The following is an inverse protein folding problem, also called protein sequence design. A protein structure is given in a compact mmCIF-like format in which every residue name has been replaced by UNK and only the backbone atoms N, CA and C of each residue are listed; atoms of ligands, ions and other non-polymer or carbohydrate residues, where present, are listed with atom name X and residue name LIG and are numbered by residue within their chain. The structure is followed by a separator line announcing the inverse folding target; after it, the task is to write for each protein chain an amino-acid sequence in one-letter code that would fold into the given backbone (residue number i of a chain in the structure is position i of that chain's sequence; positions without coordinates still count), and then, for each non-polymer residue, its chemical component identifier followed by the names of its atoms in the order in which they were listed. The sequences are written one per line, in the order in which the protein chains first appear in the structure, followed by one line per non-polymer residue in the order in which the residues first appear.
data_IF_890276220598
#
_entry.id   IF_890276220598
#
_cell.length_a   1.000
_cell.length_b   1.000
_cell.length_c   1.000
_cell.angle_alpha   90.00
_cell.angle_beta   90.00
_cell.angle_gamma   90.00
#
_symmetry.space_group_name_H-M   'P 1'
#
loop_
_entity.id
_entity.type
_entity.pdbx_description
1 polymer ?
2 branched ?
3 branched ?
4 water ?
#
# COMPACT_ATOMS: atom_id res chain seq x y z
N UNK A 1 -17.24 20.12 -4.84
CA UNK A 1 -16.37 19.42 -5.85
C UNK A 1 -16.27 17.93 -5.54
N UNK A 2 -16.56 17.11 -6.55
CA UNK A 2 -16.58 15.66 -6.36
C UNK A 2 -15.18 15.10 -6.05
N UNK A 3 -14.12 15.74 -6.60
CA UNK A 3 -12.76 15.25 -6.43
C UNK A 3 -11.91 16.34 -5.75
N UNK A 4 -10.47 15.73 -5.16
CA UNK A 4 -9.43 16.58 -4.62
C UNK A 4 -8.72 17.35 -5.75
N UNK A 5 -8.19 18.53 -5.46
CA UNK A 5 -7.56 19.38 -6.49
C UNK A 5 -6.32 18.76 -7.14
N UNK A 6 -5.62 17.92 -6.39
CA UNK A 6 -4.40 17.27 -6.87
C UNK A 6 -4.75 16.26 -7.95
N UNK A 7 -6.00 15.81 -8.01
CA UNK A 7 -6.41 14.90 -9.08
C UNK A 7 -6.34 15.57 -10.42
N UNK A 8 -6.53 16.88 -10.45
CA UNK A 8 -6.48 17.61 -11.71
C UNK A 8 -5.09 18.08 -12.12
N UNK A 9 -4.17 18.21 -11.17
CA UNK A 9 -2.85 18.83 -11.43
C UNK A 9 -1.62 17.93 -11.19
N UNK A 10 -1.82 16.71 -10.74
CA UNK A 10 -0.70 15.84 -10.36
C UNK A 10 0.27 15.61 -11.51
N UNK A 11 1.56 15.79 -11.26
CA UNK A 11 2.62 15.35 -12.18
C UNK A 11 3.92 15.14 -11.40
N UNK A 12 4.83 14.30 -11.92
CA UNK A 12 6.09 14.00 -11.24
C UNK A 12 6.99 15.27 -11.23
N UNK A 13 7.48 15.62 -10.06
CA UNK A 13 8.44 16.68 -9.87
C UNK A 13 9.50 16.31 -8.86
N UNK A 14 10.65 16.96 -9.01
CA UNK A 14 11.73 16.82 -8.08
C UNK A 14 12.80 15.90 -8.61
N UNK A 15 13.76 15.68 -7.74
CA UNK A 15 14.87 14.79 -7.94
C UNK A 15 14.31 13.36 -7.90
N UNK A 16 14.93 12.44 -8.63
CA UNK A 16 14.47 11.06 -8.66
C UNK A 16 15.62 10.08 -8.52
N UNK A 17 15.25 8.86 -8.13
CA UNK A 17 16.16 7.76 -8.01
C UNK A 17 15.48 6.54 -8.60
N UNK A 18 16.19 5.82 -9.46
CA UNK A 18 15.69 4.56 -10.01
C UNK A 18 16.44 3.41 -9.36
N UNK A 19 15.71 2.47 -8.80
CA UNK A 19 16.30 1.30 -8.19
C UNK A 19 15.83 0.07 -8.96
N UNK A 20 16.70 -0.92 -9.07
CA UNK A 20 16.37 -2.12 -9.84
C UNK A 20 16.65 -3.44 -9.12
N UNK A 21 17.00 -3.32 -7.84
CA UNK A 21 17.07 -4.44 -6.91
C UNK A 21 16.35 -4.09 -5.63
N UNK A 22 16.14 -5.05 -4.74
CA UNK A 22 15.49 -4.77 -3.47
C UNK A 22 16.26 -3.71 -2.74
N UNK A 23 15.58 -2.68 -2.30
CA UNK A 23 16.26 -1.53 -1.72
C UNK A 23 15.28 -0.68 -0.93
N UNK A 24 15.74 -0.27 0.25
CA UNK A 24 15.10 0.72 1.12
C UNK A 24 15.97 1.98 1.12
N UNK A 25 15.34 3.14 1.01
CA UNK A 25 16.07 4.40 1.06
C UNK A 25 15.15 5.59 1.29
N UNK A 26 15.72 6.76 1.11
CA UNK A 26 14.97 8.00 1.09
C UNK A 26 15.35 8.84 -0.14
N UNK A 27 14.39 9.59 -0.65
CA UNK A 27 14.61 10.55 -1.70
C UNK A 27 13.97 11.80 -1.21
N UNK A 28 14.82 12.81 -1.06
CA UNK A 28 14.44 13.99 -0.33
C UNK A 28 14.07 13.50 1.04
N UNK A 29 12.86 13.88 1.45
CA UNK A 29 12.31 13.52 2.77
C UNK A 29 11.22 12.49 2.71
N UNK A 30 11.23 11.64 1.69
CA UNK A 30 10.24 10.57 1.55
C UNK A 30 10.97 9.25 1.58
N UNK A 31 10.41 8.30 2.33
CA UNK A 31 10.94 6.95 2.35
C UNK A 31 10.41 6.14 1.21
N UNK A 32 11.26 5.31 0.61
CA UNK A 32 10.84 4.41 -0.45
C UNK A 32 11.31 2.99 -0.19
N UNK A 33 10.66 2.05 -0.85
CA UNK A 33 11.14 0.67 -0.89
C UNK A 33 10.68 0.02 -2.17
N UNK A 34 11.62 -0.70 -2.78
CA UNK A 34 11.32 -1.70 -3.82
C UNK A 34 11.58 -3.05 -3.22
N UNK A 35 10.62 -3.95 -3.35
CA UNK A 35 10.79 -5.34 -2.88
C UNK A 35 10.08 -6.28 -3.82
N UNK A 36 10.77 -7.33 -4.28
CA UNK A 36 10.16 -8.39 -5.05
C UNK A 36 10.86 -9.70 -4.70
N UNK A 37 10.15 -10.78 -4.89
CA UNK A 37 10.75 -12.10 -4.65
C UNK A 37 11.46 -12.70 -5.86
N UNK A 38 11.25 -12.08 -7.02
CA UNK A 38 11.72 -12.55 -8.30
C UNK A 38 11.42 -11.49 -9.35
N UNK A 39 12.06 -11.64 -10.51
CA UNK A 39 11.71 -10.89 -11.71
C UNK A 39 12.74 -9.82 -12.03
N UNK A 40 12.51 -9.15 -13.15
CA UNK A 40 13.33 -8.06 -13.65
C UNK A 40 12.53 -6.77 -13.50
N UNK A 41 12.78 -6.06 -12.40
CA UNK A 41 11.86 -5.04 -11.91
C UNK A 41 12.57 -3.72 -11.68
N UNK A 42 11.79 -2.65 -11.49
CA UNK A 42 12.38 -1.38 -11.15
C UNK A 42 11.34 -0.50 -10.51
N UNK A 43 11.80 0.59 -9.92
CA UNK A 43 10.92 1.64 -9.48
C UNK A 43 11.68 2.95 -9.52
N UNK A 44 10.98 4.01 -9.84
CA UNK A 44 11.54 5.35 -9.87
C UNK A 44 10.77 6.22 -8.86
N UNK A 45 11.50 6.72 -7.87
CA UNK A 45 10.93 7.49 -6.77
C UNK A 45 11.35 8.93 -6.89
N UNK A 46 10.37 9.82 -6.71
CA UNK A 46 10.60 11.28 -6.78
C UNK A 46 10.52 11.92 -5.40
N UNK A 47 11.26 13.01 -5.23
CA UNK A 47 11.30 13.75 -3.94
C UNK A 47 9.96 14.42 -3.59
N UNK A 48 9.02 14.53 -4.56
CA UNK A 48 7.67 15.02 -4.27
C UNK A 48 6.72 13.94 -3.78
N UNK A 49 7.24 12.73 -3.59
CA UNK A 49 6.48 11.59 -3.10
C UNK A 49 5.95 10.66 -4.19
N UNK A 50 5.78 11.18 -5.40
CA UNK A 50 5.25 10.41 -6.51
C UNK A 50 6.29 9.38 -6.97
N UNK A 51 5.84 8.41 -7.76
CA UNK A 51 6.72 7.32 -8.16
C UNK A 51 6.11 6.56 -9.31
N UNK A 52 6.92 5.68 -9.90
CA UNK A 52 6.47 4.80 -10.97
C UNK A 52 7.13 3.43 -10.81
N UNK A 53 6.45 2.42 -11.35
CA UNK A 53 6.78 1.00 -11.12
C UNK A 53 6.85 0.20 -12.40
N UNK A 54 7.83 -0.69 -12.50
CA UNK A 54 7.88 -1.70 -13.56
C UNK A 54 8.18 -3.04 -12.94
N UNK A 55 7.51 -4.07 -13.44
CA UNK A 55 7.74 -5.44 -12.99
C UNK A 55 7.69 -6.38 -14.21
N UNK A 56 8.57 -7.38 -14.22
CA UNK A 56 8.60 -8.34 -15.33
C UNK A 56 8.89 -9.69 -14.76
N UNK A 57 7.96 -10.61 -15.05
CA UNK A 57 8.07 -11.98 -14.61
C UNK A 57 8.30 -12.14 -13.09
N UNK A 58 7.49 -11.41 -12.33
CA UNK A 58 7.55 -11.44 -10.87
C UNK A 58 6.46 -12.30 -10.23
N UNK A 59 6.81 -12.90 -9.12
CA UNK A 59 5.90 -13.65 -8.31
C UNK A 59 5.14 -12.70 -7.43
N UNK A 60 5.88 -11.83 -6.73
CA UNK A 60 5.28 -10.81 -5.88
C UNK A 60 6.19 -9.58 -5.95
N UNK A 61 5.63 -8.44 -6.34
CA UNK A 61 6.32 -7.19 -6.53
C UNK A 61 5.58 -6.08 -5.76
N UNK A 62 6.34 -5.32 -4.99
CA UNK A 62 5.85 -4.16 -4.25
C UNK A 62 6.71 -2.94 -4.54
N UNK A 63 6.04 -1.82 -4.88
CA UNK A 63 6.71 -0.53 -4.96
C UNK A 63 5.95 0.41 -4.03
N UNK A 64 6.66 1.12 -3.18
CA UNK A 64 5.93 1.94 -2.18
C UNK A 64 6.80 3.13 -1.78
N UNK A 65 6.10 4.21 -1.41
CA UNK A 65 6.70 5.48 -0.99
C UNK A 65 5.85 6.15 0.09
N UNK A 66 6.55 6.71 1.07
CA UNK A 66 5.81 7.42 2.14
C UNK A 66 6.63 7.47 3.39
N UNK A 67 5.99 7.14 4.53
CA UNK A 67 6.56 7.35 5.82
C UNK A 67 7.32 6.11 6.32
N UNK A 68 8.51 6.30 6.88
CA UNK A 68 9.30 5.22 7.54
C UNK A 68 9.56 5.63 9.00
N UNK A 69 9.11 4.81 9.94
CA UNK A 69 9.26 5.03 11.35
C UNK A 69 10.22 4.04 11.95
N UNK A 70 10.49 4.12 13.24
CA UNK A 70 11.45 3.27 13.90
C UNK A 70 10.80 2.22 14.82
N UNK A 71 9.50 1.99 14.63
CA UNK A 71 8.81 0.95 15.39
C UNK A 71 8.88 1.14 16.91
N UNK A 72 8.76 2.41 17.35
CA UNK A 72 8.75 2.73 18.77
C UNK A 72 7.40 3.29 19.26
N UNK A 73 6.51 3.70 18.34
CA UNK A 73 5.28 4.43 18.71
C UNK A 73 4.09 3.78 18.02
N UNK A 74 2.98 3.64 18.73
CA UNK A 74 1.72 3.23 18.09
C UNK A 74 1.22 4.36 17.20
N UNK A 75 0.29 4.06 16.29
CA UNK A 75 -0.28 5.13 15.49
C UNK A 75 -0.91 6.28 16.32
N UNK A 76 -1.59 5.95 17.39
CA UNK A 76 -2.20 6.97 18.20
C UNK A 76 -1.14 7.91 18.80
N UNK A 77 0.01 7.36 19.16
CA UNK A 77 1.11 8.16 19.68
C UNK A 77 1.73 9.04 18.59
N UNK A 78 1.77 8.53 17.36
CA UNK A 78 2.35 9.28 16.26
C UNK A 78 1.51 10.50 15.87
N UNK A 79 0.21 10.27 15.83
CA UNK A 79 -0.76 11.25 15.35
C UNK A 79 -1.63 10.67 14.25
N UNK A 80 -2.62 11.44 13.85
CA UNK A 80 -3.54 11.03 12.80
C UNK A 80 -2.82 11.17 11.45
N UNK A 81 -3.01 10.19 10.57
CA UNK A 81 -2.32 10.10 9.31
C UNK A 81 -3.29 9.97 8.13
N UNK A 82 -2.85 10.51 6.99
CA UNK A 82 -3.60 10.48 5.75
C UNK A 82 -2.65 10.28 4.58
N UNK A 83 -3.17 9.79 3.46
CA UNK A 83 -2.41 9.72 2.23
C UNK A 83 -3.24 10.23 1.08
N UNK A 84 -2.62 11.09 0.27
CA UNK A 84 -3.17 11.58 -0.95
C UNK A 84 -2.52 10.76 -2.06
N UNK A 85 -3.32 10.25 -3.00
CA UNK A 85 -2.74 9.48 -4.08
C UNK A 85 -3.51 9.65 -5.38
N UNK A 86 -2.79 9.47 -6.47
CA UNK A 86 -3.38 9.34 -7.80
C UNK A 86 -2.67 8.19 -8.52
N UNK A 87 -3.45 7.20 -8.95
CA UNK A 87 -2.96 6.06 -9.73
C UNK A 87 -3.38 6.22 -11.19
N UNK A 88 -2.43 5.99 -12.08
CA UNK A 88 -2.71 5.86 -13.52
C UNK A 88 -2.30 4.45 -13.93
N UNK A 89 -3.29 3.63 -14.23
CA UNK A 89 -3.02 2.29 -14.70
C UNK A 89 -2.44 2.30 -16.09
N UNK A 90 -1.57 1.34 -16.35
CA UNK A 90 -0.93 1.17 -17.64
C UNK A 90 -1.07 -0.30 -18.03
N UNK A 91 -0.40 -0.74 -19.07
CA UNK A 91 -0.50 -2.14 -19.48
C UNK A 91 0.09 -3.10 -18.45
N UNK A 92 -0.56 -4.26 -18.28
CA UNK A 92 -0.01 -5.36 -17.48
C UNK A 92 -0.64 -6.70 -17.90
N UNK A 93 0.00 -7.79 -17.48
CA UNK A 93 -0.43 -9.13 -17.89
C UNK A 93 -0.07 -10.15 -16.83
N UNK A 94 -0.87 -11.22 -16.76
CA UNK A 94 -0.70 -12.28 -15.76
C UNK A 94 -0.60 -11.78 -14.32
N UNK A 95 -1.34 -10.71 -14.05
CA UNK A 95 -1.44 -10.17 -12.70
C UNK A 95 -2.58 -10.94 -11.99
N UNK A 96 -2.22 -11.89 -11.15
CA UNK A 96 -3.19 -12.76 -10.48
C UNK A 96 -3.82 -12.09 -9.27
N UNK A 97 -3.05 -11.23 -8.60
CA UNK A 97 -3.54 -10.47 -7.47
C UNK A 97 -2.82 -9.14 -7.42
N UNK A 98 -3.44 -8.14 -6.78
CA UNK A 98 -2.85 -6.81 -6.74
C UNK A 98 -3.59 -5.96 -5.74
N UNK A 99 -2.83 -5.07 -5.10
CA UNK A 99 -3.36 -4.11 -4.15
C UNK A 99 -2.72 -2.77 -4.44
N UNK A 100 -3.56 -1.72 -4.43
CA UNK A 100 -3.13 -0.34 -4.54
C UNK A 100 -3.82 0.46 -3.42
N UNK A 101 -3.04 1.22 -2.66
CA UNK A 101 -3.60 2.05 -1.60
C UNK A 101 -2.50 2.35 -0.61
N UNK A 102 -2.81 2.16 0.67
CA UNK A 102 -1.84 2.37 1.72
C UNK A 102 -1.45 1.00 2.32
N UNK A 103 -0.20 0.90 2.74
CA UNK A 103 0.34 -0.33 3.31
C UNK A 103 1.38 -0.02 4.36
N UNK A 104 1.52 -0.92 5.31
CA UNK A 104 2.63 -0.87 6.22
C UNK A 104 2.65 -2.06 7.12
N UNK A 105 3.40 -1.92 8.19
CA UNK A 105 3.58 -2.93 9.19
C UNK A 105 3.54 -2.31 10.58
N UNK A 106 3.16 -3.11 11.57
CA UNK A 106 3.51 -2.87 12.96
C UNK A 106 4.35 -4.01 13.51
N UNK A 107 4.99 -3.74 14.64
CA UNK A 107 5.61 -4.74 15.47
C UNK A 107 4.94 -4.78 16.83
N UNK A 108 5.04 -5.91 17.50
CA UNK A 108 4.47 -6.06 18.85
C UNK A 108 3.00 -5.65 18.94
N UNK A 109 2.13 -6.28 18.16
CA UNK A 109 2.39 -7.44 17.32
C UNK A 109 2.83 -7.13 15.91
N UNK A 110 3.47 -8.14 15.31
CA UNK A 110 3.86 -8.08 13.93
C UNK A 110 2.64 -8.26 13.01
N UNK A 111 2.32 -7.21 12.28
CA UNK A 111 1.13 -7.18 11.42
C UNK A 111 1.48 -6.43 10.16
N UNK A 112 1.03 -6.96 9.02
CA UNK A 112 1.03 -6.22 7.78
C UNK A 112 -0.38 -5.72 7.53
N UNK A 113 -0.51 -4.47 7.13
CA UNK A 113 -1.80 -3.92 6.91
C UNK A 113 -1.93 -3.26 5.53
N UNK A 114 -3.15 -3.28 5.02
CA UNK A 114 -3.49 -2.76 3.71
C UNK A 114 -4.82 -2.00 3.75
N UNK A 115 -4.84 -0.84 3.14
CA UNK A 115 -6.08 -0.12 2.84
C UNK A 115 -6.08 -0.05 1.30
N UNK A 116 -6.95 -0.82 0.70
CA UNK A 116 -6.92 -1.07 -0.71
C UNK A 116 -8.06 -0.36 -1.43
N UNK A 117 -7.68 0.65 -2.21
CA UNK A 117 -8.63 1.46 -2.98
C UNK A 117 -8.68 1.08 -4.45
N UNK A 118 -7.69 0.35 -4.93
CA UNK A 118 -7.67 -0.08 -6.30
C UNK A 118 -6.70 -1.28 -6.48
N UNK A 119 -6.50 -1.73 -7.71
CA UNK A 119 -5.83 -3.00 -7.96
C UNK A 119 -5.49 -2.97 -9.44
N UNK A 120 -4.33 -3.54 -9.77
CA UNK A 120 -3.84 -3.65 -11.15
C UNK A 120 -4.29 -4.90 -11.86
N UNK A 121 -4.88 -5.83 -11.10
CA UNK A 121 -5.44 -7.06 -11.60
C UNK A 121 -6.73 -6.76 -12.35
N UNK A 122 -7.18 -7.68 -13.21
CA UNK A 122 -8.43 -7.40 -13.93
C UNK A 122 -9.67 -7.24 -13.03
N UNK A 123 -9.68 -7.98 -11.92
CA UNK A 123 -10.79 -7.94 -10.98
C UNK A 123 -10.27 -7.61 -9.58
N UNK A 124 -11.16 -7.14 -8.71
CA UNK A 124 -10.65 -6.84 -7.38
C UNK A 124 -10.29 -8.09 -6.58
N UNK A 125 -9.52 -7.92 -5.51
CA UNK A 125 -9.27 -9.03 -4.63
C UNK A 125 -10.57 -9.60 -4.09
N UNK A 126 -10.65 -10.91 -3.97
CA UNK A 126 -11.81 -11.57 -3.40
C UNK A 126 -11.66 -12.01 -1.96
N UNK A 127 -12.56 -12.89 -1.52
CA UNK A 127 -12.61 -13.30 -0.11
C UNK A 127 -11.40 -14.12 0.31
N UNK A 128 -10.64 -14.58 -0.67
CA UNK A 128 -9.37 -15.25 -0.42
C UNK A 128 -8.30 -14.37 0.24
N UNK A 129 -8.53 -13.07 0.32
CA UNK A 129 -7.53 -12.18 0.94
C UNK A 129 -7.34 -12.50 2.42
N UNK A 130 -8.36 -13.02 3.07
CA UNK A 130 -8.19 -13.39 4.48
C UNK A 130 -9.15 -14.45 4.96
N UNK A 131 -8.76 -15.19 5.98
CA UNK A 131 -9.61 -16.24 6.54
C UNK A 131 -10.78 -15.74 7.37
N UNK A 132 -10.69 -14.50 7.86
CA UNK A 132 -11.77 -13.89 8.66
C UNK A 132 -12.36 -12.69 7.92
N UNK A 133 -13.61 -12.81 7.52
CA UNK A 133 -14.31 -11.71 6.83
C UNK A 133 -15.18 -11.04 7.88
N UNK A 134 -14.80 -9.84 8.29
CA UNK A 134 -15.57 -9.10 9.27
C UNK A 134 -16.82 -8.48 8.69
N UNK A 135 -16.83 -8.24 7.38
CA UNK A 135 -18.01 -7.73 6.68
C UNK A 135 -17.81 -6.33 6.16
N UNK A 136 -18.93 -5.68 5.90
CA UNK A 136 -18.95 -4.37 5.27
C UNK A 136 -19.09 -3.26 6.31
N UNK A 137 -18.31 -2.21 6.14
CA UNK A 137 -18.25 -1.10 7.03
C UNK A 137 -18.16 0.19 6.26
N UNK A 138 -18.77 1.24 6.81
CA UNK A 138 -18.59 2.56 6.30
C UNK A 138 -17.34 3.17 6.96
N UNK A 139 -16.28 3.38 6.19
CA UNK A 139 -15.02 3.92 6.72
C UNK A 139 -14.63 5.07 5.82
N UNK A 140 -14.32 6.22 6.38
CA UNK A 140 -13.82 7.34 5.58
C UNK A 140 -14.78 7.65 4.42
N UNK A 141 -16.06 7.59 4.72
CA UNK A 141 -17.08 8.04 3.77
C UNK A 141 -17.40 7.07 2.63
N UNK A 142 -16.90 5.84 2.73
CA UNK A 142 -17.10 4.87 1.65
C UNK A 142 -17.22 3.45 2.23
N UNK A 143 -17.77 2.54 1.45
CA UNK A 143 -17.92 1.16 1.86
C UNK A 143 -16.66 0.36 1.58
N UNK A 144 -16.21 -0.30 2.65
CA UNK A 144 -15.05 -1.17 2.62
C UNK A 144 -15.43 -2.53 3.22
N UNK A 145 -14.86 -3.60 2.65
CA UNK A 145 -14.91 -4.88 3.26
C UNK A 145 -13.67 -5.10 4.10
N UNK A 146 -13.84 -5.54 5.35
CA UNK A 146 -12.71 -5.70 6.27
C UNK A 146 -12.45 -7.17 6.48
N UNK A 147 -11.17 -7.52 6.38
CA UNK A 147 -10.72 -8.90 6.56
C UNK A 147 -9.53 -8.90 7.49
N UNK A 148 -9.35 -10.03 8.15
CA UNK A 148 -8.17 -10.34 8.90
C UNK A 148 -7.66 -11.68 8.35
N UNK A 149 -6.36 -11.81 8.33
CA UNK A 149 -5.71 -13.02 7.83
C UNK A 149 -4.56 -13.39 8.72
N UNK A 150 -4.10 -14.64 8.58
CA UNK A 150 -2.81 -15.06 9.14
C UNK A 150 -2.03 -15.58 7.93
N UNK A 151 -0.81 -15.07 7.79
CA UNK A 151 0.04 -15.38 6.61
C UNK A 151 1.41 -15.84 7.08
N UNK A 152 1.94 -16.84 6.35
CA UNK A 152 3.31 -17.31 6.50
C UNK A 152 4.07 -16.89 5.23
N UNK A 153 5.14 -16.17 5.41
CA UNK A 153 5.84 -15.58 4.29
C UNK A 153 6.91 -14.60 4.73
N UNK A 154 7.48 -13.89 3.76
CA UNK A 154 8.47 -12.88 4.04
C UNK A 154 7.86 -11.77 4.88
N UNK A 155 8.70 -11.14 5.65
CA UNK A 155 8.25 -10.02 6.49
C UNK A 155 9.41 -9.09 6.76
N UNK A 156 9.11 -7.98 7.37
CA UNK A 156 10.15 -7.05 7.82
C UNK A 156 11.09 -7.59 8.91
N UNK A 157 10.69 -8.73 9.52
CA UNK A 157 11.47 -9.43 10.53
C UNK A 157 12.15 -10.70 9.98
N UNK A 158 12.02 -10.94 8.68
CA UNK A 158 12.41 -12.23 8.10
C UNK A 158 11.23 -13.15 7.88
N UNK A 159 11.44 -14.29 7.27
CA UNK A 159 10.38 -15.23 6.98
C UNK A 159 9.80 -15.74 8.32
N UNK A 160 8.49 -15.54 8.48
CA UNK A 160 7.79 -15.92 9.70
C UNK A 160 6.30 -15.97 9.42
N UNK A 161 5.50 -15.86 10.48
CA UNK A 161 4.05 -15.79 10.38
C UNK A 161 3.54 -14.57 11.12
N UNK A 162 2.47 -14.01 10.60
CA UNK A 162 1.96 -12.74 11.14
C UNK A 162 0.52 -12.56 10.73
N UNK A 163 -0.22 -11.76 11.50
CA UNK A 163 -1.56 -11.38 11.05
C UNK A 163 -1.45 -10.31 9.96
N UNK A 164 -2.49 -10.24 9.14
CA UNK A 164 -2.69 -9.15 8.19
C UNK A 164 -4.05 -8.55 8.42
N UNK A 165 -4.12 -7.23 8.25
CA UNK A 165 -5.40 -6.50 8.28
C UNK A 165 -5.66 -5.88 6.93
N UNK A 166 -6.87 -6.04 6.40
CA UNK A 166 -7.25 -5.44 5.13
C UNK A 166 -8.57 -4.68 5.24
N UNK A 167 -8.59 -3.52 4.59
CA UNK A 167 -9.81 -2.85 4.20
C UNK A 167 -9.81 -2.82 2.68
N UNK A 168 -10.83 -3.38 2.04
CA UNK A 168 -10.90 -3.43 0.58
C UNK A 168 -12.10 -2.58 0.13
N UNK A 169 -11.81 -1.53 -0.63
CA UNK A 169 -12.86 -0.64 -1.10
C UNK A 169 -13.78 -1.39 -2.08
N UNK A 170 -15.06 -1.23 -1.89
CA UNK A 170 -16.05 -1.94 -2.68
C UNK A 170 -16.21 -1.40 -4.09
N UNK A 171 -15.80 -0.15 -4.27
CA UNK A 171 -15.80 0.56 -5.55
C UNK A 171 -14.42 1.17 -5.74
N UNK A 172 -13.70 0.81 -6.79
CA UNK A 172 -12.35 1.33 -7.03
C UNK A 172 -12.33 2.85 -7.05
N UNK A 173 -11.21 3.39 -6.58
CA UNK A 173 -10.95 4.82 -6.60
C UNK A 173 -9.56 5.01 -7.17
N UNK A 174 -9.40 5.91 -8.15
CA UNK A 174 -8.05 6.16 -8.66
C UNK A 174 -7.37 7.43 -8.19
N UNK A 175 -8.08 8.23 -7.40
CA UNK A 175 -7.50 9.46 -6.89
C UNK A 175 -8.30 9.97 -5.70
N UNK A 176 -7.62 10.25 -4.60
CA UNK A 176 -8.29 10.82 -3.45
C UNK A 176 -7.38 10.76 -2.24
N UNK A 177 -7.96 11.03 -1.08
CA UNK A 177 -7.27 10.93 0.20
C UNK A 177 -7.82 9.77 1.00
N UNK A 178 -6.91 8.88 1.42
CA UNK A 178 -7.24 7.82 2.36
C UNK A 178 -6.98 8.36 3.77
N UNK A 179 -8.00 8.31 4.61
CA UNK A 179 -7.85 8.61 6.02
C UNK A 179 -7.40 7.32 6.69
N UNK A 180 -6.10 7.23 6.83
CA UNK A 180 -5.46 6.03 7.34
C UNK A 180 -5.92 5.69 8.74
N UNK A 181 -5.91 6.71 9.61
CA UNK A 181 -6.24 6.47 10.99
C UNK A 181 -7.70 6.07 11.18
N UNK A 182 -8.56 6.52 10.26
CA UNK A 182 -9.98 6.09 10.35
C UNK A 182 -10.11 4.58 10.17
N UNK A 183 -9.24 3.99 9.32
CA UNK A 183 -9.24 2.55 9.18
C UNK A 183 -8.71 1.88 10.44
N UNK A 184 -7.62 2.43 11.00
CA UNK A 184 -7.11 1.92 12.26
C UNK A 184 -8.19 1.93 13.36
N UNK A 185 -8.96 3.02 13.40
CA UNK A 185 -10.02 3.12 14.40
C UNK A 185 -11.07 1.99 14.22
N UNK A 186 -11.50 1.77 13.00
CA UNK A 186 -12.45 0.70 12.70
C UNK A 186 -11.89 -0.66 13.06
N UNK A 187 -10.63 -0.89 12.68
CA UNK A 187 -10.00 -2.19 12.97
C UNK A 187 -9.99 -2.46 14.49
N UNK A 188 -9.73 -1.41 15.28
CA UNK A 188 -9.63 -1.59 16.74
C UNK A 188 -10.99 -2.06 17.33
N UNK A 189 -12.09 -1.54 16.76
CA UNK A 189 -13.44 -1.99 17.15
C UNK A 189 -13.72 -3.47 16.89
N UNK A 190 -12.95 -4.05 15.98
CA UNK A 190 -13.11 -5.43 15.55
C UNK A 190 -12.04 -6.32 16.16
N UNK A 191 -11.27 -5.85 17.14
CA UNK A 191 -10.27 -6.69 17.78
C UNK A 191 -8.93 -6.73 17.03
N UNK A 192 -8.78 -5.86 16.04
CA UNK A 192 -7.57 -5.79 15.20
C UNK A 192 -6.73 -4.60 15.68
N UNK A 193 -5.88 -4.86 16.67
CA UNK A 193 -5.11 -3.82 17.35
C UNK A 193 -3.82 -3.52 16.61
N UNK A 194 -3.42 -2.26 16.59
CA UNK A 194 -2.16 -1.87 15.96
C UNK A 194 -1.05 -1.85 16.99
N UNK A 195 0.09 -2.48 16.65
CA UNK A 195 1.30 -2.35 17.41
C UNK A 195 2.08 -1.07 17.13
N UNK A 196 3.37 -1.12 17.39
CA UNK A 196 4.28 -0.02 17.09
C UNK A 196 4.51 0.08 15.60
N UNK A 197 4.37 1.27 15.05
CA UNK A 197 4.30 1.46 13.64
C UNK A 197 5.69 1.47 12.98
N UNK A 198 5.82 0.64 11.95
CA UNK A 198 7.03 0.61 11.14
C UNK A 198 6.99 1.57 9.96
N UNK A 199 5.82 1.70 9.34
CA UNK A 199 5.73 2.52 8.11
C UNK A 199 4.25 2.74 7.76
N UNK A 200 4.03 3.74 6.91
CA UNK A 200 2.74 3.98 6.26
C UNK A 200 3.04 4.55 4.92
N UNK A 201 2.81 3.77 3.86
CA UNK A 201 3.22 4.15 2.54
C UNK A 201 2.10 3.94 1.51
N UNK A 202 2.15 4.73 0.43
CA UNK A 202 1.34 4.45 -0.77
C UNK A 202 2.01 3.28 -1.51
N UNK A 203 1.22 2.29 -1.85
CA UNK A 203 1.70 1.01 -2.41
C UNK A 203 1.04 0.66 -3.74
N UNK A 204 1.86 0.16 -4.67
CA UNK A 204 1.42 -0.74 -5.71
C UNK A 204 2.05 -2.12 -5.57
N UNK A 205 1.21 -3.13 -5.41
CA UNK A 205 1.63 -4.52 -5.34
C UNK A 205 0.97 -5.29 -6.47
N UNK A 206 1.75 -6.13 -7.15
CA UNK A 206 1.25 -7.05 -8.17
C UNK A 206 1.97 -8.36 -8.05
N UNK A 207 1.23 -9.45 -8.30
CA UNK A 207 1.84 -10.76 -8.21
C UNK A 207 1.03 -11.85 -8.84
N UNK A 208 1.60 -13.05 -8.76
CA UNK A 208 0.92 -14.25 -9.24
C UNK A 208 1.47 -15.48 -8.53
N UNK A 209 0.58 -16.32 -8.04
CA UNK A 209 1.00 -17.41 -7.18
C UNK A 209 1.79 -18.46 -7.98
N UNK A 210 1.58 -18.52 -9.30
CA UNK A 210 2.26 -19.54 -10.13
C UNK A 210 3.14 -19.00 -11.24
N UNK A 211 2.54 -18.23 -12.13
CA UNK A 211 3.28 -17.50 -13.13
C UNK A 211 4.02 -16.33 -12.48
N UNK A 212 4.18 -15.30 -13.32
CA UNK A 212 5.16 -14.28 -13.18
C UNK A 212 4.43 -13.16 -13.87
N UNK A 213 4.08 -12.16 -13.06
CA UNK A 213 3.34 -11.00 -13.49
C UNK A 213 4.27 -10.01 -14.12
N UNK A 214 3.72 -9.25 -15.06
CA UNK A 214 4.45 -8.21 -15.78
C UNK A 214 3.56 -7.00 -16.03
N UNK A 215 4.18 -5.82 -15.96
CA UNK A 215 3.52 -4.59 -16.32
C UNK A 215 4.18 -3.38 -15.71
N UNK A 216 3.46 -2.27 -15.78
CA UNK A 216 3.90 -1.02 -15.16
C UNK A 216 2.71 -0.33 -14.52
N UNK A 217 3.00 0.65 -13.65
CA UNK A 217 1.97 1.50 -13.05
C UNK A 217 2.59 2.84 -12.73
N UNK A 218 1.77 3.87 -12.77
CA UNK A 218 2.24 5.23 -12.48
C UNK A 218 1.50 5.81 -11.31
N UNK A 219 2.24 6.48 -10.41
CA UNK A 219 1.64 7.20 -9.29
C UNK A 219 2.08 8.67 -9.36
N UNK A 220 1.40 9.45 -10.20
CA UNK A 220 1.80 10.84 -10.37
C UNK A 220 1.53 11.70 -9.14
N UNK A 221 0.78 11.17 -8.19
CA UNK A 221 0.66 11.81 -6.89
C UNK A 221 0.73 10.78 -5.79
N UNK A 222 1.56 11.05 -4.78
CA UNK A 222 1.59 10.21 -3.61
C UNK A 222 2.22 10.98 -2.46
N UNK A 223 1.43 11.28 -1.44
CA UNK A 223 1.92 12.04 -0.29
C UNK A 223 1.26 11.52 0.95
N UNK A 224 2.08 11.07 1.88
CA UNK A 224 1.60 10.58 3.16
C UNK A 224 2.05 11.58 4.21
N UNK A 225 1.17 11.87 5.17
CA UNK A 225 1.44 12.96 6.12
C UNK A 225 0.75 12.72 7.45
N UNK A 226 1.34 13.30 8.50
CA UNK A 226 0.74 13.31 9.84
C UNK A 226 0.03 14.65 9.98
N UNK A 227 -1.29 14.63 10.21
CA UNK A 227 -2.03 15.89 10.38
C UNK A 227 -3.44 15.67 9.86
N UNK A 228 -4.01 16.72 9.27
CA UNK A 228 -5.43 16.74 8.87
C UNK A 228 -5.65 16.91 7.35
X LIG B 1 -8.57 -15.83 -8.49
X LIG B 1 -7.40 -16.23 -7.68
X LIG B 1 -6.31 -15.16 -7.75
X LIG B 1 -5.15 -15.64 -6.87
X LIG B 1 -5.60 -15.95 -5.43
X LIG B 1 -6.73 -16.99 -5.44
X LIG B 1 -5.89 -14.91 -9.11
X LIG B 1 -4.11 -14.65 -6.85
X LIG B 1 -4.44 -16.45 -4.72
X LIG B 1 -7.77 -16.42 -6.28
X LIG B 2 -4.02 -15.72 -3.57
X LIG B 2 -3.00 -16.50 -2.78
X LIG B 2 -2.46 -15.62 -1.69
X LIG B 2 -1.88 -14.33 -2.26
X LIG B 2 -2.97 -13.67 -3.05
X LIG B 2 -3.61 -17.63 -2.20
X LIG B 2 -1.47 -16.27 -0.95
X LIG B 2 -1.54 -13.53 -1.12
X LIG B 2 -3.36 -14.57 -4.11
X LIG B 3 -0.76 -12.37 -1.32
X LIG B 3 -0.99 -11.51 -0.08
X LIG B 3 -0.03 -10.34 0.01
X LIG B 3 1.40 -10.83 -0.12
X LIG B 3 1.53 -11.68 -1.33
X LIG B 3 -2.36 -11.09 -0.14
X LIG B 3 -0.25 -9.70 1.31
X LIG B 3 2.33 -9.73 -0.21
X LIG B 3 0.59 -12.78 -1.24
X LIG C 1 6.23 -8.14 2.64
X LIG C 1 7.62 -7.98 2.45
X LIG C 1 7.95 -6.53 2.82
X LIG C 1 9.41 -6.26 2.72
X LIG C 1 10.17 -7.26 3.54
X LIG C 1 9.74 -8.63 3.14
X LIG C 1 7.25 -5.63 1.94
X LIG C 1 9.70 -4.90 3.20
X LIG C 1 11.59 -7.11 3.20
X LIG C 1 8.34 -8.78 3.34
X LIG C 2 12.48 -7.70 4.07
X LIG C 2 13.85 -7.83 3.36
X LIG C 2 14.89 -8.30 4.35
X LIG C 2 14.94 -7.42 5.54
X LIG C 2 13.54 -7.37 6.13
X LIG C 2 13.73 -8.73 2.27
X LIG C 2 16.21 -8.25 3.71
X LIG C 2 15.88 -7.98 6.47
X LIG C 2 12.65 -6.80 5.11
#
# INVERSE_FOLDING_TARGET
AEFQSFCSSASHSGQSVKVTGNKVGTIGGVGYELWADSGNNSATFYSDGSFSCTFQNAGDYLCRSGLSFDSTKTPSQIGRMKADFKLVKQNSSNVGYSYVGVYGWTRSPLVAYYIVDNWLSPFPPGDWVGNKKHGSFTIDGAQYTVYENTRTGPSIDGDTTFNQYFSIRQQARDCGTIDISAHFDQWEKLGMTMGKLHEAKVLGEAGNVNGGASGTADFPYAKVYIGD
XYP O1 C1 C2 C3 C4 C5 O2 O3 O4 O5
XYP C1 C2 C3 C4 C5 O2 O3 O4 O5
XYP C1 C2 C3 C4 C5 O2 O3 O4 O5
XYP O1 C1 C2 C3 C4 C5 O2 O3 O4 O5
XYP C1 C2 C3 C4 C5 O2 O3 O4 O5
#
